data_IF_141351455639
#
_entry.id   IF_141351455639
#
_cell.length_a   1.000
_cell.length_b   1.000
_cell.length_c   1.000
_cell.angle_alpha   90.00
_cell.angle_beta   90.00
_cell.angle_gamma   90.00
#
_symmetry.space_group_name_H-M   'P 1'
#
loop_
_entity.id
_entity.type
_entity.pdbx_description
1 polymer ?
#
# COMPACT_ATOMS: atom_id res chain seq x y z
N UNK A 1 -9.50 12.60 2.12
CA UNK A 1 -8.10 12.34 3.10
C UNK A 1 -8.13 11.04 2.95
N UNK A 2 -6.65 10.35 3.18
CA UNK A 2 -6.36 9.04 3.63
C UNK A 2 -6.25 9.20 5.20
N UNK A 3 -6.28 8.15 6.13
CA UNK A 3 -5.97 7.75 7.30
C UNK A 3 -5.85 6.67 7.35
N UNK A 4 -4.55 6.38 7.71
CA UNK A 4 -4.21 4.43 7.73
C UNK A 4 -3.14 4.77 8.75
N UNK A 5 -3.14 3.06 9.35
CA UNK A 5 -2.10 2.41 10.23
C UNK A 5 -1.18 2.02 9.36
N UNK A 6 -0.17 1.99 9.90
CA UNK A 6 0.73 0.31 8.85
C UNK A 6 1.61 -0.53 10.12
N UNK A 7 1.68 -1.57 9.70
CA UNK A 7 1.93 -2.46 10.74
C UNK A 7 3.00 -3.50 9.80
N UNK A 8 4.23 -4.06 10.20
CA UNK A 8 4.71 -5.29 10.18
C UNK A 8 4.17 -6.69 10.48
N UNK A 9 4.39 -7.62 9.64
CA UNK A 9 3.53 -8.85 9.81
C UNK A 9 4.46 -10.11 9.93
N UNK A 10 5.68 -10.62 10.98
CA UNK A 10 6.50 -11.35 11.31
C UNK A 10 5.86 -12.90 10.91
N UNK A 11 4.49 -13.40 10.99
CA UNK A 11 3.90 -14.48 10.55
C UNK A 11 2.85 -14.36 9.86
N UNK A 12 2.55 -14.40 8.37
CA UNK A 12 1.36 -15.07 7.63
C UNK A 12 -0.03 -15.54 8.79
N UNK A 13 -0.98 -15.09 8.41
CA UNK A 13 -2.00 -16.22 8.93
C UNK A 13 -1.94 -17.20 8.14
N UNK A 14 -2.37 -18.59 8.80
CA UNK A 14 -2.81 -19.85 8.47
C UNK A 14 -3.71 -19.79 7.00
N UNK A 15 -4.55 -18.96 7.24
CA UNK A 15 -5.96 -19.10 6.67
C UNK A 15 -5.71 -18.19 4.89
N UNK A 16 -4.65 -17.27 5.03
CA UNK A 16 -4.14 -16.68 3.95
C UNK A 16 -5.02 -16.81 2.75
N UNK A 17 -4.98 -18.19 2.21
CA UNK A 17 -5.83 -18.54 0.58
C UNK A 17 -7.18 -18.35 0.72
N UNK A 18 -7.54 -18.52 1.67
CA UNK A 18 -8.95 -18.43 1.90
C UNK A 18 -9.92 -17.14 1.55
N UNK A 19 -8.77 -15.64 1.58
CA UNK A 19 -9.40 -14.45 1.52
C UNK A 19 -9.53 -13.87 -0.12
N UNK A 20 -10.03 -12.39 -0.12
CA UNK A 20 -9.96 -12.15 -1.64
C UNK A 20 -8.30 -11.40 -1.60
N UNK A 21 -7.78 -11.28 -2.67
CA UNK A 21 -6.65 -10.49 -3.13
C UNK A 21 -6.89 -9.71 -4.14
N UNK A 22 -6.00 -8.60 -4.72
CA UNK A 22 -5.67 -7.96 -6.00
C UNK A 22 -4.04 -8.55 -6.18
N UNK A 23 -3.75 -8.37 -7.43
CA UNK A 23 -2.29 -8.34 -7.80
C UNK A 23 -2.13 -6.53 -8.24
N UNK A 24 -1.00 -5.94 -7.60
CA UNK A 24 -0.41 -4.82 -8.10
C UNK A 24 0.90 -4.54 -8.30
N UNK A 25 0.91 -3.96 -9.19
CA UNK A 25 1.73 -3.23 -10.11
C UNK A 25 2.02 -2.04 -9.61
N UNK A 26 3.50 -1.18 -8.98
CA UNK A 26 3.25 0.11 -9.34
C UNK A 26 4.26 0.45 -9.49
N UNK A 27 4.75 2.27 -9.63
CA UNK A 27 5.22 2.69 -10.06
C UNK A 27 5.51 4.47 -9.35
N UNK A 28 6.52 5.30 -9.15
CA UNK A 28 6.50 6.47 -9.00
C UNK A 28 6.90 7.04 -10.05
N UNK A 29 6.34 8.13 -10.42
CA UNK A 29 7.01 9.77 -11.13
C UNK A 29 7.24 10.39 -10.35
N UNK A 30 6.96 10.40 -9.48
CA UNK A 30 7.26 11.62 -8.79
C UNK A 30 6.99 11.46 -6.59
N UNK A 31 7.88 11.40 -6.00
CA UNK A 31 7.54 10.70 -4.32
C UNK A 31 7.69 11.89 -3.59
N UNK A 32 7.67 12.99 -3.77
CA UNK A 32 7.69 14.64 -2.97
C UNK A 32 6.87 15.67 -4.03
N UNK A 33 5.35 15.78 -4.29
CA UNK A 33 4.48 15.10 -3.67
C UNK A 33 4.67 13.72 -4.93
N UNK A 34 3.77 13.00 -3.79
CA UNK A 34 3.92 11.65 -4.43
C UNK A 34 2.90 11.47 -6.01
N UNK A 35 3.19 11.21 -6.71
CA UNK A 35 3.42 10.93 -8.01
C UNK A 35 2.91 9.51 -8.54
N UNK A 36 2.33 8.64 -8.36
CA UNK A 36 2.32 6.95 -8.66
C UNK A 36 1.26 6.81 -9.62
N UNK A 37 1.81 5.36 -10.56
CA UNK A 37 0.62 4.71 -11.22
C UNK A 37 0.57 3.40 -10.91
N UNK A 38 -0.58 2.49 -10.79
CA UNK A 38 -0.90 1.25 -10.34
C UNK A 38 -1.95 0.74 -11.54
N UNK A 39 -1.27 -0.46 -11.60
CA UNK A 39 -2.23 -1.82 -11.99
C UNK A 39 -2.68 -2.62 -10.80
N UNK A 40 -3.97 -2.95 -10.85
CA UNK A 40 -4.42 -3.38 -10.03
C UNK A 40 -5.77 -4.40 -10.82
N UNK A 41 -4.95 -5.21 -10.53
CA UNK A 41 -5.70 -6.90 -11.57
C UNK A 41 -5.96 -5.89 -12.55
N UNK A 42 -6.69 -5.46 -13.45
CA UNK A 42 -7.05 -5.21 -14.94
C UNK A 42 -7.54 -4.03 -14.76
N UNK A 43 -6.99 -2.93 -13.79
CA UNK A 43 -7.31 -1.55 -13.53
C UNK A 43 -6.51 -0.67 -13.33
N UNK A 44 -6.02 0.93 -13.95
CA UNK A 44 -5.44 1.81 -14.13
C UNK A 44 -5.61 2.93 -13.55
N UNK A 45 -4.65 3.30 -12.44
CA UNK A 45 -5.05 4.14 -11.62
C UNK A 45 -3.85 5.32 -11.42
N UNK A 46 -3.71 6.58 -12.07
CA UNK A 46 -3.18 7.21 -11.17
C UNK A 46 -3.42 8.06 -9.76
N UNK A 47 -2.40 8.12 -8.77
CA UNK A 47 -2.53 8.81 -7.73
C UNK A 47 -1.93 9.63 -7.71
N UNK A 48 -2.30 10.97 -6.62
CA UNK A 48 -1.66 12.27 -6.14
C UNK A 48 -1.61 11.46 -4.61
N UNK A 49 -0.61 11.91 -4.00
CA UNK A 49 -0.67 11.92 -2.59
C UNK A 49 -0.06 13.14 -1.97
N UNK A 50 -0.35 14.27 -0.98
CA UNK A 50 -0.10 14.79 -0.48
C UNK A 50 0.66 14.52 0.81
N UNK A 51 1.64 15.50 1.50
CA UNK A 51 2.44 15.60 2.67
C UNK A 51 1.66 14.64 4.10
N UNK A 52 2.72 13.64 4.59
CA UNK A 52 1.70 13.58 5.77
C UNK A 52 2.39 11.85 5.78
N UNK A 53 2.10 11.28 6.93
CA UNK A 53 2.06 10.10 7.26
C UNK A 53 1.37 9.06 7.59
N UNK A 54 0.08 9.69 8.61
CA UNK A 54 -0.84 9.03 9.18
C UNK A 54 -2.12 9.46 8.20
N UNK A 55 -2.21 10.86 7.88
CA UNK A 55 -3.43 11.75 7.40
C UNK A 55 -2.57 12.24 6.20
N UNK A 56 -2.99 11.82 5.06
CA UNK A 56 -2.86 12.26 3.71
C UNK A 56 -4.04 12.64 2.98
N UNK A 57 -3.54 13.87 1.98
CA UNK A 57 -4.59 14.14 1.02
C UNK A 57 -4.32 12.84 -0.39
N UNK A 58 -5.31 12.44 -0.78
CA UNK A 58 -5.22 11.45 -1.71
C UNK A 58 -6.48 11.94 -2.86
N UNK A 59 -6.02 11.58 -4.18
CA UNK A 59 -6.47 11.57 -5.07
C UNK A 59 -6.20 10.71 -6.30
N UNK A 60 -7.68 10.10 -6.86
CA UNK A 60 -7.66 8.41 -7.75
C UNK A 60 -8.08 8.73 -8.86
N UNK A 61 -7.07 8.88 -9.88
CA UNK A 61 -7.63 9.07 -11.45
C UNK A 61 -7.64 8.35 -12.29
N UNK A 62 -8.91 7.72 -12.89
CA UNK A 62 -8.44 6.55 -13.76
C UNK A 62 -7.29 6.47 -15.18
N UNK A 63 -6.73 5.63 -15.49
CA UNK A 63 -5.95 5.48 -16.92
C UNK A 63 -6.73 4.28 -17.68
N UNK A 64 -6.40 4.35 -18.71
CA UNK A 64 -6.59 3.52 -19.77
C UNK A 64 -4.84 2.44 -19.54
N UNK A 65 -5.11 1.57 -19.95
CA UNK A 65 -3.82 0.43 -20.31
C UNK A 65 -2.73 1.01 -20.85
N UNK A 66 -2.81 1.94 -22.15
CA UNK A 66 -1.91 2.80 -23.00
C UNK A 66 -1.32 4.08 -22.22
N UNK A 67 -2.20 4.66 -21.79
CA UNK A 67 -1.72 5.70 -20.86
C UNK A 67 -0.47 4.54 -19.65
N UNK A 68 -1.03 3.69 -18.81
CA UNK A 68 -0.75 3.31 -18.10
C UNK A 68 0.70 2.77 -18.43
N UNK A 69 0.63 2.09 -19.45
CA UNK A 69 2.40 1.26 -19.93
C UNK A 69 3.30 2.63 -20.36
N UNK A 70 2.87 3.74 -21.38
CA UNK A 70 3.67 5.05 -21.45
C UNK A 70 4.32 5.44 -20.39
N UNK A 71 3.26 5.84 -19.37
CA UNK A 71 3.99 6.18 -18.08
C UNK A 71 5.12 5.55 -17.26
N UNK A 72 4.96 3.78 -17.42
CA UNK A 72 5.52 3.08 -16.85
C UNK A 72 7.16 3.14 -17.10
N UNK A 73 7.40 3.67 -18.28
CA UNK A 73 8.94 3.67 -19.29
C UNK A 73 9.16 5.14 -18.25
N UNK A 74 8.59 5.56 -18.00
CA UNK A 74 8.83 7.14 -17.34
C UNK A 74 9.02 6.96 -15.52
N UNK A 75 8.86 5.56 -15.19
CA UNK A 75 8.96 6.21 -13.53
C UNK A 75 10.49 6.10 -12.91
N UNK A 76 10.52 6.78 -11.63
CA UNK A 76 11.65 6.82 -11.21
C UNK A 76 12.01 5.62 -10.12
N UNK A 77 13.28 5.14 -10.31
CA UNK A 77 13.34 3.96 -9.28
C UNK A 77 12.66 2.62 -9.42
N UNK A 78 12.73 1.54 -8.14
CA UNK A 78 12.04 0.52 -8.94
C UNK A 78 10.49 0.27 -9.10
N UNK A 79 10.02 -0.73 -9.81
CA UNK A 79 8.72 -0.99 -9.55
C UNK A 79 8.63 -1.68 -8.92
N UNK A 80 7.26 -1.95 -8.24
CA UNK A 80 7.20 -2.28 -7.15
C UNK A 80 5.72 -3.36 -7.23
N UNK A 81 5.84 -4.53 -7.01
CA UNK A 81 4.86 -5.90 -6.98
C UNK A 81 4.69 -6.42 -6.28
N UNK A 82 3.54 -6.79 -6.00
CA UNK A 82 2.67 -7.57 -4.54
C UNK A 82 1.12 -8.00 -4.91
N UNK A 83 1.35 -9.06 -3.87
CA UNK A 83 -0.20 -9.33 -3.80
C UNK A 83 -0.93 -8.57 -2.15
N UNK A 84 -1.66 -8.32 -2.90
CA UNK A 84 -2.77 -7.62 -1.71
C UNK A 84 -3.83 -8.25 -1.18
N UNK A 85 -3.37 -9.20 0.08
CA UNK A 85 -5.16 -9.42 0.54
C UNK A 85 -5.67 -8.61 1.42
N UNK A 86 -7.17 -9.51 1.40
CA UNK A 86 -8.32 -8.49 1.83
C UNK A 86 -8.79 -9.19 2.97
N UNK A 87 -8.80 -9.02 4.49
CA UNK A 87 -8.98 -9.48 5.39
C UNK A 87 -9.87 -8.74 6.34
N UNK A 88 -11.34 -8.62 6.17
CA UNK A 88 -12.55 -8.36 6.87
C UNK A 88 -11.71 -8.14 8.25
N UNK A 89 -12.19 -7.00 9.28
CA UNK A 89 -12.23 -7.56 10.70
C UNK A 89 -13.47 -7.21 11.25
N UNK A 90 -14.11 -6.33 10.76
CA UNK A 90 -15.46 -5.86 10.94
C UNK A 90 -16.82 -5.62 9.84
N UNK A 91 -17.54 -4.95 9.80
CA UNK A 91 -18.18 -4.42 8.42
C UNK A 91 -17.99 -2.89 7.83
N UNK A 92 -17.10 -2.53 8.85
CA UNK A 92 -16.25 -1.62 8.67
C UNK A 92 -14.49 -1.17 8.33
N UNK A 93 -13.91 -2.13 8.87
CA UNK A 93 -12.80 -2.05 8.34
C UNK A 93 -12.04 -3.40 7.60
N UNK A 94 -10.82 -3.58 6.87
CA UNK A 94 -10.63 -4.35 6.30
C UNK A 94 -8.50 -4.24 6.40
N UNK A 95 -8.46 -4.75 6.54
CA UNK A 95 -6.62 -4.77 6.38
C UNK A 95 -6.56 -5.23 5.16
N UNK A 96 -5.92 -4.78 4.94
CA UNK A 96 -4.99 -4.70 3.34
C UNK A 96 -3.11 -5.10 3.63
N UNK A 97 -3.82 -6.82 3.61
CA UNK A 97 -1.91 -7.31 3.67
C UNK A 97 -1.28 -7.52 2.53
N UNK A 98 0.06 -6.62 2.52
CA UNK A 98 0.68 -7.12 0.95
C UNK A 98 1.83 -8.00 1.15
N UNK A 99 2.03 -8.71 0.64
CA UNK A 99 2.88 -9.99 0.62
C UNK A 99 3.79 -9.22 -0.89
N UNK A 100 4.93 -9.19 -0.39
CA UNK A 100 5.68 -8.41 -1.84
C UNK A 100 6.37 -9.34 -2.35
N UNK A 101 6.38 -9.01 -3.90
CA UNK A 101 7.69 -10.00 -4.78
C UNK A 101 8.77 -9.35 -4.81
N UNK A 102 9.96 -10.14 -5.46
CA UNK A 102 10.89 -10.35 -5.88
C UNK A 102 11.06 -8.28 -6.58
N UNK A 103 12.03 -7.59 -5.76
CA UNK A 103 13.45 -7.81 -4.39
C UNK A 103 13.06 -7.44 -3.61
N UNK A 104 11.58 -7.86 -2.92
CA UNK A 104 11.05 -7.21 -1.37
C UNK A 104 10.41 -8.10 -0.99
N UNK A 105 10.80 -9.50 -1.34
CA UNK A 105 10.16 -10.93 -0.92
C UNK A 105 9.73 -11.34 0.35
N UNK A 106 10.77 -10.21 1.19
CA UNK A 106 10.97 -10.89 2.80
C UNK A 106 9.92 -9.55 3.44
N UNK A 107 9.32 -8.89 2.74
CA UNK A 107 8.70 -7.59 3.50
C UNK A 107 7.27 -8.16 3.47
N UNK A 108 6.56 -8.03 4.63
CA UNK A 108 5.11 -8.06 4.31
C UNK A 108 4.63 -6.94 5.29
N UNK A 109 3.48 -6.33 5.12
CA UNK A 109 3.15 -4.89 5.40
C UNK A 109 1.16 -5.29 6.00
N UNK A 110 0.91 -5.07 6.93
CA UNK A 110 -0.89 -4.71 7.10
C UNK A 110 -0.86 -3.10 6.92
N UNK A 111 -2.29 -2.88 6.08
CA UNK A 111 -2.37 -1.47 6.15
C UNK A 111 -3.72 -1.42 6.82
N UNK A 112 -4.46 -0.81 7.50
CA UNK A 112 -5.93 0.11 8.10
C UNK A 112 -5.84 1.00 7.61
N UNK A 113 -7.22 1.44 6.83
CA UNK A 113 -7.52 2.54 6.78
C UNK A 113 -9.04 3.06 7.52
N UNK A 114 -8.85 4.46 8.19
CA UNK A 114 -9.86 4.55 9.27
C UNK A 114 -10.61 5.60 8.82
N UNK A 115 -12.15 5.74 9.03
CA UNK A 115 -12.66 7.27 8.67
C UNK A 115 -12.59 8.24 9.57
N UNK A 116 -11.72 8.05 10.59
CA UNK A 116 -11.55 9.45 11.24
C UNK A 116 -9.68 8.85 11.92
N UNK A 117 -9.49 10.32 12.85
CA UNK A 117 -8.07 9.83 14.01
C UNK A 117 -8.79 9.14 14.68
N UNK A 118 -9.07 9.80 15.38
CA UNK A 118 -10.27 9.23 16.48
C UNK A 118 -10.15 7.54 16.42
N UNK A 119 -10.51 7.11 15.23
CA UNK A 119 -10.99 5.94 14.94
C UNK A 119 -9.23 5.29 14.98
N UNK A 120 -8.63 5.66 14.30
CA UNK A 120 -7.13 4.76 14.07
C UNK A 120 -6.61 4.74 15.05
N UNK A 121 -6.73 6.00 16.35
CA UNK A 121 -5.67 5.84 17.54
C UNK A 121 -6.32 4.76 18.71
N UNK A 122 -7.71 5.04 18.50
CA UNK A 122 -8.78 3.67 18.95
C UNK A 122 -8.47 2.57 18.65
N UNK A 123 -8.07 1.93 17.50
CA UNK A 123 -7.74 0.71 17.25
C UNK A 123 -6.86 -0.21 17.93
N UNK A 124 -7.09 -1.68 18.32
CA UNK A 124 -6.41 -2.14 19.08
C UNK A 124 -6.07 -3.34 17.91
N UNK A 125 -4.72 -3.16 17.41
CA UNK A 125 -4.69 -4.65 16.13
C UNK A 125 -4.27 -5.90 16.75
N UNK A 126 -4.73 -6.72 15.80
CA UNK A 126 -5.08 -8.39 16.07
C UNK A 126 -3.53 -8.60 16.45
N UNK A 127 -3.62 -9.84 17.43
CA UNK A 127 -2.48 -10.29 18.11
C UNK A 127 -1.00 -11.08 17.28
N UNK A 128 -1.39 -11.27 15.74
CA UNK A 128 -0.59 -11.31 14.66
C UNK A 128 -0.13 -10.13 13.92
N UNK A 129 -0.47 -9.47 14.55
CA UNK A 129 0.03 -7.74 14.00
C UNK A 129 1.63 -8.08 14.48
N UNK A 130 2.65 -7.90 14.44
CA UNK A 130 3.81 -7.10 14.53
C UNK A 130 3.90 -5.22 15.07
N UNK A 131 5.37 -5.13 14.72
CA UNK A 131 5.40 -3.71 15.02
C UNK A 131 4.98 -2.41 13.93
N UNK A 132 4.33 -1.62 14.86
CA UNK A 132 3.68 -0.53 14.52
C UNK A 132 4.59 0.52 13.40
N UNK A 133 4.78 0.69 12.49
CA UNK A 133 5.60 1.42 11.52
C UNK A 133 5.11 2.43 10.70
N UNK A 134 3.30 2.84 11.58
CA UNK A 134 2.80 4.28 10.40
C UNK A 134 4.30 5.62 10.46
N UNK A 135 4.94 5.97 11.27
CA UNK A 135 5.23 7.08 11.04
C UNK A 135 6.52 6.66 10.80
N UNK A 136 7.10 5.83 10.32
CA UNK A 136 8.55 5.57 9.66
C UNK A 136 8.08 5.35 8.42
N UNK A 137 9.02 6.40 7.76
CA UNK A 137 8.58 6.91 6.43
C UNK A 137 9.72 5.64 5.34
N UNK A 138 10.77 4.90 5.79
CA UNK A 138 10.90 3.69 5.19
C UNK A 138 10.45 2.42 5.30
N UNK A 139 9.18 2.43 5.57
CA UNK A 139 8.26 1.51 5.18
C UNK A 139 6.87 1.92 3.97
N UNK A 140 7.06 2.95 3.77
CA UNK A 140 6.22 3.82 2.35
C UNK A 140 7.06 3.09 1.24
N UNK A 141 5.44 2.69 0.32
CA UNK A 141 6.06 2.00 -1.18
C UNK A 141 7.08 3.23 -1.71
N UNK A 142 6.48 4.67 -1.35
CA UNK A 142 7.74 5.70 -2.57
C UNK A 142 8.69 5.38 -1.22
N UNK A 143 9.08 5.25 -0.09
CA UNK A 143 10.69 4.96 -0.22
C UNK A 143 11.20 3.54 -1.06
N UNK A 144 10.61 2.37 -0.94
CA UNK A 144 10.87 0.99 -1.34
C UNK A 144 11.38 1.31 -3.31
N UNK A 145 10.80 2.66 -3.70
CA UNK A 145 10.87 2.70 -4.77
C UNK A 145 12.40 3.53 -4.85
N UNK A 146 12.76 3.73 -4.26
CA UNK A 146 14.17 4.45 -4.45
C UNK A 146 15.57 3.66 -3.48
N UNK A 147 15.22 2.53 -3.44
CA UNK A 147 15.90 1.74 -2.21
C UNK A 147 17.01 1.08 -3.29
N UNK A 148 18.13 1.50 -3.35
CA UNK A 148 19.25 0.63 -4.02
C UNK A 148 19.09 -0.85 -3.85
N UNK A 149 19.60 -1.78 -5.17
CA UNK A 149 19.17 -3.18 -5.13
C UNK A 149 20.73 -3.59 -5.48
#
# INVERSE_FOLDING_TARGET
MEIERKFLIPKLPDDLESYAFHLIEQGYLCTDPVVRIRRQDDNYILTYKGKGLMCREEYNLPLNQEAYEHLKEKIDGNLISKKRYLIPIDDELTIELDVFHEPFETLRLAEVEFPSEEAANAFVPPAWFGKDVTMDGRYHNSYLSKVQL
#
